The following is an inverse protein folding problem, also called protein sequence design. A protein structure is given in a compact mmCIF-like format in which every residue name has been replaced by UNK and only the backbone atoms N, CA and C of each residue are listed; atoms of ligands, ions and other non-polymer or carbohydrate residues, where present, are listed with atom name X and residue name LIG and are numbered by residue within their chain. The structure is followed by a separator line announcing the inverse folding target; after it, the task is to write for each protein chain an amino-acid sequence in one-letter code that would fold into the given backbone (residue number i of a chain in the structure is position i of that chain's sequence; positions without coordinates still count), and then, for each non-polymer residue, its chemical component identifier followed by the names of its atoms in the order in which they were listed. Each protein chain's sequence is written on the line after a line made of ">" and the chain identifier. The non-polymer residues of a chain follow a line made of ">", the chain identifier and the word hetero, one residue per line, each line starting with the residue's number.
data_IF_425150186534
#
_entry.id   IF_425150186534
#
_cell.length_a   1.000
_cell.length_b   1.000
_cell.length_c   1.000
_cell.angle_alpha   90.00
_cell.angle_beta   90.00
_cell.angle_gamma   90.00
#
_symmetry.space_group_name_H-M   'P 1'
#
loop_
_entity.id
_entity.type
_entity.pdbx_description
1 polymer ?
#
# COMPACT_ATOMS: atom_id res chain seq x y z
N UNK A 1 33.58 35.93 4.98
CA UNK A 1 32.87 35.39 3.52
C UNK A 1 33.35 33.54 3.92
N UNK A 2 33.45 33.29 4.81
CA UNK A 2 33.27 31.83 4.56
C UNK A 2 32.15 31.38 3.64
N UNK A 3 32.59 30.81 2.34
CA UNK A 3 32.15 29.75 2.21
C UNK A 3 31.07 29.11 1.70
N UNK A 4 30.26 30.09 0.48
CA UNK A 4 29.67 28.80 -0.23
C UNK A 4 30.41 27.88 -1.10
N UNK A 5 31.52 27.83 -1.45
CA UNK A 5 32.15 26.68 -2.06
C UNK A 5 32.15 25.44 -1.16
N UNK A 6 33.09 25.75 0.31
CA UNK A 6 32.80 24.60 0.92
C UNK A 6 31.28 24.38 1.42
N UNK A 7 30.39 25.41 1.47
CA UNK A 7 28.57 24.44 1.65
C UNK A 7 28.55 23.47 0.27
N UNK A 8 29.40 23.93 -0.74
CA UNK A 8 29.05 23.42 -2.04
C UNK A 8 29.68 21.72 -1.88
N UNK A 9 30.89 22.15 -1.55
CA UNK A 9 31.64 20.59 -1.43
C UNK A 9 31.45 20.14 0.01
N UNK A 10 30.66 20.51 1.07
CA UNK A 10 29.93 19.51 1.95
C UNK A 10 28.60 19.03 1.82
N UNK A 11 27.92 19.70 1.03
CA UNK A 11 26.93 19.38 0.39
C UNK A 11 27.24 18.10 -0.60
N UNK A 12 27.97 18.60 -1.53
CA UNK A 12 28.14 16.90 -2.68
C UNK A 12 29.11 16.13 -1.79
N UNK A 13 29.84 16.29 -0.42
CA UNK A 13 30.47 14.90 0.02
C UNK A 13 29.21 14.27 1.01
N UNK A 14 28.04 14.87 1.65
CA UNK A 14 27.03 14.44 2.34
C UNK A 14 26.15 13.42 1.26
N UNK A 15 26.06 14.29 -0.41
CA UNK A 15 25.17 13.61 -1.19
C UNK A 15 26.14 12.21 -1.35
N UNK A 16 27.39 12.10 -1.57
CA UNK A 16 28.19 11.12 -2.50
C UNK A 16 27.70 9.93 -0.64
N UNK A 17 27.75 10.56 0.52
CA UNK A 17 28.09 9.50 1.41
C UNK A 17 26.43 8.57 1.11
N UNK A 18 25.63 9.10 1.18
CA UNK A 18 23.95 9.06 0.82
C UNK A 18 23.82 7.88 -0.16
N UNK A 19 24.57 8.52 -1.35
CA UNK A 19 24.31 6.94 -2.49
C UNK A 19 25.06 6.08 -2.08
N UNK A 20 26.55 5.99 -1.32
CA UNK A 20 27.23 4.70 -1.03
C UNK A 20 26.34 3.99 0.34
N UNK A 21 25.84 4.83 1.50
CA UNK A 21 25.12 4.18 2.29
C UNK A 21 23.86 3.70 1.96
N UNK A 22 23.11 4.02 0.81
CA UNK A 22 21.98 3.73 0.07
C UNK A 22 22.64 2.21 -0.72
N UNK A 23 23.30 2.04 -1.17
CA UNK A 23 23.78 0.99 -2.24
C UNK A 23 24.59 -0.21 -0.68
N UNK A 24 24.88 0.72 0.21
CA UNK A 24 25.09 -0.58 1.09
C UNK A 24 24.28 -1.44 2.06
N UNK A 25 23.42 -0.43 2.21
CA UNK A 25 21.85 -0.96 2.89
C UNK A 25 21.01 -1.93 1.47
N UNK A 26 21.02 -1.49 0.32
CA UNK A 26 20.60 -2.03 -0.68
C UNK A 26 20.89 -3.80 -0.83
N UNK A 27 22.54 -4.03 -0.31
CA UNK A 27 23.34 -5.18 -0.52
C UNK A 27 23.11 -5.80 0.93
N UNK A 28 23.21 -5.19 1.62
CA UNK A 28 22.75 -6.00 3.01
C UNK A 28 21.61 -6.60 3.27
N UNK A 29 20.75 -5.75 2.46
CA UNK A 29 19.03 -6.38 2.82
C UNK A 29 18.96 -7.39 1.76
N UNK A 30 19.92 -7.91 0.34
CA UNK A 30 19.60 -8.80 -0.69
C UNK A 30 20.39 -9.62 0.02
N UNK A 31 21.67 -9.37 0.57
CA UNK A 31 22.42 -11.00 1.53
C UNK A 31 21.20 -11.32 2.48
N UNK A 32 20.58 -10.44 3.44
CA UNK A 32 19.42 -11.30 4.44
C UNK A 32 18.15 -11.70 3.47
N UNK A 33 18.09 -11.68 2.67
CA UNK A 33 16.59 -11.78 1.62
C UNK A 33 17.29 -13.32 1.08
N UNK A 34 18.24 -13.30 0.94
CA UNK A 34 19.24 -14.59 0.18
C UNK A 34 18.95 -15.55 1.09
N UNK A 35 19.23 -15.54 2.74
CA UNK A 35 19.71 -16.44 3.67
C UNK A 35 18.24 -17.03 3.77
N UNK A 36 16.90 -16.40 3.85
CA UNK A 36 15.68 -17.28 3.70
C UNK A 36 14.57 -17.16 2.31
N UNK A 37 15.31 -16.54 1.56
CA UNK A 37 14.58 -16.80 0.01
C UNK A 37 15.52 -17.06 -0.90
N UNK A 38 15.26 -18.44 -1.77
CA UNK A 38 15.64 -18.30 -3.35
C UNK A 38 15.15 -17.38 -4.05
N UNK A 39 15.91 -17.05 -5.41
CA UNK A 39 15.82 -15.73 -6.01
C UNK A 39 14.26 -16.20 -6.87
N UNK A 40 14.01 -17.41 -7.08
CA UNK A 40 12.71 -17.90 -7.28
C UNK A 40 11.59 -17.68 -6.32
N UNK A 41 11.46 -18.19 -4.96
CA UNK A 41 10.82 -17.66 -3.87
C UNK A 41 10.52 -15.90 -4.34
N UNK A 42 11.25 -15.37 -4.22
CA UNK A 42 11.13 -14.12 -3.76
C UNK A 42 10.45 -13.67 -5.26
N UNK A 43 10.63 -13.94 -6.27
CA UNK A 43 9.61 -13.56 -7.77
C UNK A 43 8.62 -13.84 -7.54
N UNK A 44 7.85 -14.97 -6.44
CA UNK A 44 6.69 -15.41 -6.30
C UNK A 44 6.14 -14.45 -5.12
N UNK A 45 6.98 -14.60 -4.20
CA UNK A 45 6.32 -13.66 -2.70
C UNK A 45 5.77 -11.76 -3.92
N UNK A 46 6.66 -11.12 -4.59
CA UNK A 46 6.34 -10.29 -5.67
C UNK A 46 5.10 -10.26 -6.42
N UNK A 47 5.06 -11.57 -7.36
CA UNK A 47 3.74 -11.44 -7.77
C UNK A 47 2.41 -11.79 -6.85
N UNK A 48 2.78 -12.46 -5.89
CA UNK A 48 1.54 -13.05 -4.84
C UNK A 48 1.28 -11.41 -4.52
N UNK A 49 2.28 -10.66 -3.69
CA UNK A 49 1.96 -9.21 -3.13
C UNK A 49 1.50 -8.63 -3.94
N UNK A 50 1.52 -8.33 -5.41
CA UNK A 50 1.22 -7.51 -6.10
C UNK A 50 -0.46 -8.24 -6.96
N UNK A 51 -0.37 -9.38 -6.83
CA UNK A 51 -2.41 -10.14 -7.00
C UNK A 51 -2.89 -9.43 -5.80
N UNK A 52 -2.43 -9.61 -4.11
CA UNK A 52 -3.22 -8.79 -3.16
C UNK A 52 -3.73 -7.55 -3.35
N UNK A 53 -2.54 -6.68 -3.77
CA UNK A 53 -2.83 -5.10 -3.39
C UNK A 53 -3.69 -4.82 -4.68
N UNK A 54 -3.95 -6.07 -5.88
CA UNK A 54 -4.66 -5.13 -6.69
C UNK A 54 -6.35 -6.04 -6.61
N UNK A 55 -6.26 -7.10 -5.77
CA UNK A 55 -7.43 -7.23 -5.26
C UNK A 55 -8.05 -6.25 -3.92
N UNK A 56 -7.48 -5.61 -3.25
CA UNK A 56 -7.37 -4.89 -2.46
C UNK A 56 -7.69 -3.49 -3.20
N UNK A 57 -7.10 -3.23 -4.24
CA UNK A 57 -7.57 -1.86 -4.45
C UNK A 57 -8.80 -2.08 -5.29
N UNK A 58 -9.24 -2.98 -6.10
CA UNK A 58 -10.79 -3.41 -6.65
C UNK A 58 -11.53 -3.40 -6.01
N UNK A 59 -11.10 -3.68 -4.64
CA UNK A 59 -12.46 -3.72 -3.22
C UNK A 59 -13.09 -2.35 -2.81
N UNK A 60 -11.80 -1.29 -3.03
CA UNK A 60 -11.55 -0.29 -2.50
C UNK A 60 -12.52 0.56 -3.54
N UNK A 61 -12.35 0.35 -4.81
CA UNK A 61 -13.00 0.72 -5.72
C UNK A 61 -14.74 0.30 -5.51
N UNK A 62 -14.85 -0.93 -5.32
CA UNK A 62 -16.38 -1.47 -5.08
C UNK A 62 -17.22 -0.84 -3.95
N UNK A 63 -16.44 -0.57 -2.68
CA UNK A 63 -16.77 0.11 -1.75
C UNK A 63 -16.91 1.26 -2.16
N UNK A 64 -16.40 2.20 -3.02
CA UNK A 64 -16.16 3.62 -3.19
C UNK A 64 -17.63 3.90 -4.27
N UNK A 65 -18.26 2.70 -5.16
CA UNK A 65 -19.22 2.77 -6.04
C UNK A 65 -20.24 2.46 -5.14
N UNK A 66 -20.30 1.76 -3.82
CA UNK A 66 -21.59 0.94 -3.28
C UNK A 66 -21.83 2.27 -2.33
N UNK A 67 -21.02 2.99 -2.08
CA UNK A 67 -20.80 4.39 -1.30
C UNK A 67 -21.75 5.51 -2.37
N UNK A 68 -21.15 5.54 -3.19
CA UNK A 68 -22.21 6.61 -4.04
C UNK A 68 -23.68 6.49 -4.71
N UNK A 69 -23.68 5.16 -4.93
CA UNK A 69 -25.01 4.02 -4.90
C UNK A 69 -25.91 4.31 -3.94
N UNK A 70 -25.66 4.76 -2.61
CA UNK A 70 -26.33 4.26 -1.28
C UNK A 70 -26.57 5.87 -1.27
N UNK A 71 -25.76 7.10 -1.76
CA UNK A 71 -26.22 8.43 -1.23
C UNK A 71 -26.92 8.68 -2.65
N UNK A 72 -26.83 8.48 -3.73
CA UNK A 72 -27.70 8.86 -5.05
C UNK A 72 -29.13 8.30 -4.88
N UNK A 73 -29.15 7.05 -3.60
CA UNK A 73 -30.42 6.43 -3.89
C UNK A 73 -31.94 7.40 -3.12
N UNK A 74 -31.66 7.87 -2.16
CA UNK A 74 -32.39 8.72 -1.58
C UNK A 74 -32.13 9.86 -0.41
N UNK A 75 -30.85 9.97 -0.48
CA UNK A 75 -29.89 11.62 0.27
C UNK A 75 -30.75 11.13 1.35
N UNK A 76 -31.12 10.26 2.48
CA UNK A 76 -32.01 9.95 3.42
C UNK A 76 -30.58 9.40 4.56
N UNK A 77 -31.07 9.66 5.71
CA UNK A 77 -30.46 9.34 7.13
C UNK A 77 -30.72 7.49 6.99
N UNK A 78 -30.30 7.06 7.96
CA UNK A 78 -30.28 5.39 8.42
C UNK A 78 -31.55 5.37 9.02
N UNK A 79 -32.51 6.40 10.04
CA UNK A 79 -33.44 6.37 10.91
C UNK A 79 -34.43 7.31 9.78
N UNK A 80 -34.38 8.09 8.79
CA UNK A 80 -35.07 8.36 7.80
C UNK A 80 -35.48 6.97 6.81
N UNK A 81 -34.59 6.52 6.60
CA UNK A 81 -34.62 4.87 5.58
C UNK A 81 -35.72 4.27 6.74
N UNK A 82 -35.82 3.69 7.42
CA UNK A 82 -35.98 3.15 8.67
C UNK A 82 -37.78 3.29 8.29
N UNK A 83 -37.65 4.73 9.16
CA UNK A 83 -39.48 5.53 9.02
C UNK A 83 -40.07 5.21 7.65
N UNK A 84 -39.33 5.41 6.63
CA UNK A 84 -39.74 6.10 5.46
C UNK A 84 -40.17 4.63 4.60
N UNK A 85 -39.02 3.50 4.89
CA UNK A 85 -39.45 2.22 3.98
C UNK A 85 -39.53 1.03 4.85
N UNK A 86 -39.49 0.92 6.09
CA UNK A 86 -39.42 0.11 7.55
C UNK A 86 -38.15 -0.35 7.62
N UNK A 87 -37.46 -0.83 8.91
CA UNK A 87 -36.40 -1.33 9.15
C UNK A 87 -35.76 -2.78 8.05
N UNK A 88 -36.50 -3.33 7.80
CA UNK A 88 -36.27 -4.21 6.78
C UNK A 88 -35.70 -4.08 5.70
N UNK A 89 -36.60 -3.40 5.06
CA UNK A 89 -36.12 -2.55 3.59
C UNK A 89 -35.33 -1.75 3.41
N UNK A 90 -35.08 -1.01 4.84
CA UNK A 90 -34.02 -0.63 4.92
C UNK A 90 -32.35 -0.86 5.38
N UNK A 91 -32.52 -2.26 6.03
CA UNK A 91 -31.65 -3.29 5.81
C UNK A 91 -30.84 -3.74 4.18
N UNK A 92 -32.14 -4.07 3.70
CA UNK A 92 -31.96 -4.61 2.14
C UNK A 92 -30.96 -3.61 0.98
N UNK A 93 -31.62 -2.24 1.54
CA UNK A 93 -31.22 -1.34 1.03
C UNK A 93 -29.29 -1.04 1.30
N UNK A 94 -29.21 -1.42 2.35
CA UNK A 94 -27.87 -1.00 3.29
C UNK A 94 -26.91 -2.21 3.16
N UNK A 95 -27.58 -3.20 2.62
CA UNK A 95 -26.71 -4.99 2.95
C UNK A 95 -25.67 -4.52 1.40
N UNK A 96 -25.69 -4.18 0.17
CA UNK A 96 -24.21 -4.19 -0.53
C UNK A 96 -23.68 -2.78 -0.16
N UNK A 97 -23.61 -2.14 0.63
CA UNK A 97 -22.66 -1.18 0.92
C UNK A 97 -21.61 -1.71 2.33
N UNK A 98 -22.90 -2.54 3.18
CA UNK A 98 -21.77 -3.43 4.48
C UNK A 98 -21.34 -4.15 3.96
N UNK A 99 -21.49 -4.90 2.87
CA UNK A 99 -20.52 -6.16 2.10
C UNK A 99 -19.51 -6.04 1.29
N UNK A 100 -19.65 -4.64 0.52
CA UNK A 100 -18.59 -3.96 0.30
C UNK A 100 -17.57 -3.60 1.70
N UNK A 101 -18.08 -3.04 2.30
CA UNK A 101 -17.31 -2.79 3.71
C UNK A 101 -16.00 -3.89 4.16
N UNK A 102 -17.28 -4.78 4.19
CA UNK A 102 -16.30 -6.11 4.53
C UNK A 102 -15.56 -7.03 4.03
N UNK A 103 -15.99 -6.64 2.11
CA UNK A 103 -14.76 -7.14 1.68
C UNK A 103 -13.87 -6.43 1.40
N UNK A 104 -13.39 -5.28 1.43
CA UNK A 104 -12.84 -4.28 1.64
C UNK A 104 -11.46 -4.81 2.82
N UNK A 105 -11.93 -4.61 4.02
CA UNK A 105 -11.72 -5.21 5.26
C UNK A 105 -10.84 -6.57 5.04
N UNK A 106 -11.59 -7.41 4.68
CA UNK A 106 -10.81 -8.67 3.90
C UNK A 106 -9.88 -8.52 3.86
N UNK A 107 -9.70 -7.99 2.65
CA UNK A 107 -8.82 -7.55 1.64
C UNK A 107 -7.60 -6.76 2.21
N UNK A 108 -7.78 -5.49 2.77
CA UNK A 108 -6.62 -5.12 3.74
C UNK A 108 -6.10 -6.00 4.88
N UNK A 109 -6.93 -6.74 5.20
CA UNK A 109 -6.27 -7.54 6.53
C UNK A 109 -5.27 -8.75 6.07
N UNK A 110 -5.56 -9.27 4.39
CA UNK A 110 -4.58 -10.02 3.76
C UNK A 110 -3.41 -9.28 3.26
N UNK A 111 -3.52 -8.36 2.61
CA UNK A 111 -2.15 -7.65 2.18
C UNK A 111 -1.38 -7.18 3.73
N UNK A 112 -1.84 -7.34 4.73
CA UNK A 112 -1.39 -6.49 6.19
C UNK A 112 -0.66 -7.88 6.51
N UNK A 113 -1.45 -8.98 6.58
CA UNK A 113 -0.33 -10.32 6.70
C UNK A 113 0.30 -10.79 6.20
N UNK A 114 0.35 -10.83 4.93
CA UNK A 114 1.16 -10.78 3.87
C UNK A 114 2.52 -10.08 4.15
N UNK A 115 1.92 -8.76 4.33
CA UNK A 115 3.28 -7.67 5.05
C UNK A 115 4.05 -7.71 6.22
N UNK A 116 3.55 -8.35 6.81
CA UNK A 116 4.11 -9.26 8.48
C UNK A 116 5.18 -10.24 8.10
N UNK A 117 4.43 -11.25 7.41
CA UNK A 117 4.90 -12.68 6.89
C UNK A 117 6.44 -12.33 6.17
N UNK A 118 6.28 -11.07 4.98
CA UNK A 118 7.22 -11.42 4.27
C UNK A 118 8.03 -9.84 3.69
N UNK A 119 8.03 -9.15 5.25
CA UNK A 119 8.64 -8.25 5.58
C UNK A 119 9.89 -7.48 4.74
N UNK A 120 10.98 -8.75 4.93
CA UNK A 120 12.18 -8.60 4.25
C UNK A 120 12.37 -8.52 2.82
N UNK A 121 11.75 -9.32 2.41
CA UNK A 121 11.24 -9.38 0.80
C UNK A 121 11.02 -8.13 0.21
N UNK A 122 9.53 -7.68 1.16
CA UNK A 122 8.77 -6.54 0.88
C UNK A 122 9.36 -4.97 0.87
N UNK A 123 10.44 -5.23 1.87
CA UNK A 123 11.43 -3.88 2.49
C UNK A 123 12.82 -4.12 0.78
N UNK A 124 13.12 -5.22 0.03
CA UNK A 124 14.03 -5.46 -1.16
C UNK A 124 13.65 -4.33 -2.39
N UNK A 125 12.03 -5.10 -2.29
CA UNK A 125 11.07 -4.09 -3.19
C UNK A 125 11.01 -2.51 -3.14
N UNK A 126 10.77 -2.32 -1.92
CA UNK A 126 10.82 -1.00 -1.67
C UNK A 126 12.13 0.11 -2.11
N UNK A 127 13.45 -1.05 -1.60
CA UNK A 127 14.54 -0.32 -2.02
C UNK A 127 14.69 -0.38 -3.24
N UNK A 128 14.35 -1.39 -3.95
CA UNK A 128 14.27 -1.27 -5.47
C UNK A 128 14.29 -0.35 -5.92
N UNK A 129 12.51 -0.12 -5.63
CA UNK A 129 11.86 0.78 -6.24
C UNK A 129 12.72 2.28 -5.98
N UNK A 130 13.73 2.71 -4.87
CA UNK A 130 14.23 4.26 -4.26
C UNK A 130 15.39 3.85 -5.40
N UNK A 131 16.13 3.15 -5.36
CA UNK A 131 17.62 2.94 -6.49
C UNK A 131 17.01 3.28 -8.14
N UNK A 132 15.64 2.67 -8.29
CA UNK A 132 15.48 2.95 -9.44
C UNK A 132 15.24 4.27 -10.23
N UNK A 133 14.16 4.87 -9.16
CA UNK A 133 14.15 6.20 -9.28
C UNK A 133 15.03 7.22 -8.79
N UNK A 134 16.06 7.69 -9.70
CA UNK A 134 17.16 8.43 -9.34
C UNK A 134 16.67 9.66 -8.46
N UNK A 135 16.58 9.19 -6.99
CA UNK A 135 16.33 10.53 -6.26
C UNK A 135 17.08 11.80 -6.52
N UNK A 136 18.39 12.04 -6.98
CA UNK A 136 18.65 12.39 -7.26
C UNK A 136 19.21 12.73 -9.02
N UNK A 137 18.38 12.35 -9.74
CA UNK A 137 18.13 12.68 -11.55
C UNK A 137 17.21 13.68 -11.87
#
# INVERSE_FOLDING_TARGET
>A
MTDKNEDNRHKALMTALEKVQTALEALALLKLADEFYTKEERAKVYAEYDRLRDVDQAAYENLDKARDKARAADDLTWEQRVEKYGEVKARELAAPYHAAMDARRESSLAVMAFQKEHRIVLRLLDMRATLSKGRYD
#
